data_IF_993151981855
#
_entry.id   IF_993151981855
#
_cell.length_a   1.000
_cell.length_b   1.000
_cell.length_c   1.000
_cell.angle_alpha   90.00
_cell.angle_beta   90.00
_cell.angle_gamma   90.00
#
_symmetry.space_group_name_H-M   'P 1'
#
loop_
_entity.id
_entity.type
_entity.pdbx_description
1 polymer ?
#
# COMPACT_ATOMS: atom_id res chain seq x y z
N UNK A 1 -11.31 25.74 -21.34
CA UNK A 1 -10.84 24.47 -21.12
C UNK A 1 -9.55 24.49 -20.93
N UNK A 2 -8.59 24.04 -20.09
CA UNK A 2 -7.12 24.00 -19.36
C UNK A 2 -6.55 22.69 -20.84
N UNK A 3 -5.66 23.24 -20.92
CA UNK A 3 -4.93 21.44 -21.35
C UNK A 3 -4.95 20.51 -20.64
N UNK A 4 -5.11 19.40 -21.40
CA UNK A 4 -5.24 18.26 -20.14
C UNK A 4 -3.12 17.54 -20.66
N UNK A 5 -2.27 18.14 -19.95
CA UNK A 5 -0.96 17.42 -19.77
C UNK A 5 -0.95 16.36 -19.18
N UNK A 6 -0.72 15.20 -19.68
CA UNK A 6 -0.27 14.36 -19.54
C UNK A 6 1.11 14.45 -18.72
N UNK A 7 1.54 14.03 -17.36
CA UNK A 7 2.50 14.13 -16.53
C UNK A 7 3.02 12.37 -16.47
N UNK A 8 3.85 12.28 -16.59
CA UNK A 8 4.48 11.08 -15.87
C UNK A 8 4.61 10.83 -14.42
N UNK A 9 4.13 9.86 -13.91
CA UNK A 9 3.82 9.95 -12.02
C UNK A 9 5.29 9.37 -11.36
N UNK A 10 5.43 9.80 -10.18
CA UNK A 10 6.79 8.92 -9.62
C UNK A 10 6.09 7.85 -8.53
N UNK A 11 6.94 6.82 -9.18
CA UNK A 11 6.43 5.51 -8.28
C UNK A 11 6.93 5.77 -6.50
N UNK A 12 6.08 5.64 -5.58
CA UNK A 12 6.69 5.02 -4.34
C UNK A 12 6.35 3.60 -4.13
N UNK A 13 7.89 3.21 -3.38
CA UNK A 13 7.30 1.36 -3.42
C UNK A 13 8.26 0.46 -4.67
N UNK A 14 7.69 -0.61 -4.52
CA UNK A 14 8.14 -1.43 -5.52
C UNK A 14 7.69 -0.84 -7.24
N UNK A 15 8.02 -0.65 -8.28
CA UNK A 15 7.87 -0.66 -9.40
C UNK A 15 6.77 -1.97 -10.06
N UNK A 16 5.92 -2.66 -9.12
CA UNK A 16 5.56 -3.99 -10.00
C UNK A 16 4.90 -4.69 -11.32
N UNK A 17 4.72 -3.18 -12.23
CA UNK A 17 4.25 -3.17 -12.82
C UNK A 17 5.92 -3.27 -14.24
N UNK A 18 7.25 -2.69 -13.73
CA UNK A 18 8.49 -3.22 -14.60
C UNK A 18 8.96 -4.56 -13.91
N UNK A 19 9.03 -4.65 -13.04
CA UNK A 19 9.65 -5.84 -12.39
C UNK A 19 8.55 -6.58 -11.87
N UNK A 20 8.12 -7.80 -12.40
CA UNK A 20 7.13 -8.53 -12.16
C UNK A 20 7.18 -9.05 -10.64
N UNK A 21 6.49 -9.31 -9.71
CA UNK A 21 6.32 -9.80 -8.57
C UNK A 21 6.70 -11.24 -8.36
N UNK A 22 7.50 -11.70 -7.54
CA UNK A 22 7.32 -12.93 -6.98
C UNK A 22 6.00 -13.60 -6.76
N UNK A 23 6.33 -15.00 -6.78
CA UNK A 23 4.85 -15.96 -6.97
C UNK A 23 4.15 -16.05 -5.71
N UNK A 24 2.60 -16.38 -6.49
CA UNK A 24 1.61 -16.10 -6.09
C UNK A 24 1.73 -14.66 -5.08
N UNK A 25 2.38 -13.39 -5.64
CA UNK A 25 2.24 -11.90 -4.87
C UNK A 25 1.14 -11.28 -6.20
N UNK A 26 0.83 -9.94 -5.55
CA UNK A 26 0.30 -9.72 -6.89
C UNK A 26 0.40 -8.05 -6.64
N UNK A 27 0.45 -7.77 -7.81
CA UNK A 27 1.51 -6.04 -8.09
C UNK A 27 -0.48 -5.32 -7.61
N UNK A 28 0.16 -4.55 -6.89
CA UNK A 28 -1.18 -3.54 -6.43
C UNK A 28 -0.67 -2.04 -6.54
N UNK A 29 -1.55 -1.58 -7.04
CA UNK A 29 -1.52 0.28 -7.63
C UNK A 29 -2.39 0.80 -7.21
N UNK A 30 -1.62 1.71 -6.31
CA UNK A 30 -2.73 2.46 -5.76
C UNK A 30 -2.04 4.36 -5.96
N UNK A 31 -3.30 4.62 -7.10
CA UNK A 31 -3.07 6.25 -7.77
C UNK A 31 -4.31 6.91 -7.50
N UNK A 32 -5.61 6.24 -6.72
CA UNK A 32 -6.83 6.62 -6.35
C UNK A 32 -6.52 7.68 -5.03
N UNK A 33 -6.96 8.81 -4.71
CA UNK A 33 -7.82 9.35 -5.86
C UNK A 33 -7.23 10.93 -6.26
N UNK A 34 -5.81 11.38 -5.18
CA UNK A 34 -5.50 12.61 -4.73
C UNK A 34 -4.11 13.27 -4.93
N UNK A 35 -3.08 12.42 -5.34
CA UNK A 35 -1.96 12.99 -5.75
C UNK A 35 -1.73 13.19 -6.99
N UNK A 36 -2.09 14.05 -8.12
CA UNK A 36 -1.58 13.80 -9.63
C UNK A 36 -0.20 13.63 -9.76
N UNK A 37 0.10 12.81 -10.24
CA UNK A 37 1.51 12.27 -10.63
C UNK A 37 2.84 11.54 -9.71
N UNK A 38 2.13 10.93 -9.18
CA UNK A 38 2.58 10.09 -7.99
C UNK A 38 1.28 9.02 -8.01
N UNK A 39 2.08 7.37 -7.84
CA UNK A 39 1.36 6.30 -7.59
C UNK A 39 2.26 5.29 -6.55
N UNK A 40 1.56 4.62 -6.11
CA UNK A 40 2.13 3.82 -4.98
C UNK A 40 1.75 2.45 -6.03
N UNK A 41 2.85 1.96 -6.11
CA UNK A 41 3.20 0.19 -6.30
C UNK A 41 3.92 -0.67 -5.27
N UNK A 42 3.67 -1.90 -5.43
CA UNK A 42 4.27 -2.91 -4.61
C UNK A 42 3.73 -4.07 -4.89
N UNK A 43 4.51 -5.19 -4.45
CA UNK A 43 3.62 -6.55 -4.11
C UNK A 43 3.03 -6.61 -3.24
N UNK A 44 1.90 -7.44 -3.11
CA UNK A 44 1.31 -8.00 -1.65
C UNK A 44 0.92 -9.43 -2.15
N UNK A 45 1.16 -9.98 -1.05
CA UNK A 45 0.09 -11.52 -1.24
C UNK A 45 -0.74 -11.37 -0.94
N UNK A 46 -1.93 -12.19 -1.62
CA UNK A 46 -2.90 -12.09 -1.13
C UNK A 46 -3.62 -12.82 -0.16
N UNK A 47 -4.48 -12.58 0.91
CA UNK A 47 -4.92 -13.55 2.02
C UNK A 47 -6.33 -13.77 2.43
N UNK A 48 -6.22 -14.69 2.85
CA UNK A 48 -7.88 -15.34 3.41
C UNK A 48 -7.97 -14.88 5.05
N UNK A 49 -9.25 -14.14 5.60
CA UNK A 49 -9.62 -14.35 6.83
C UNK A 49 -10.26 -15.47 7.51
N UNK A 50 -10.81 -16.68 6.53
CA UNK A 50 -11.36 -17.58 6.88
C UNK A 50 -10.76 -19.04 6.95
N UNK A 51 -9.52 -19.03 7.24
CA UNK A 51 -8.48 -20.18 7.62
C UNK A 51 -8.38 -21.56 6.89
N UNK A 52 -8.17 -21.40 5.67
CA UNK A 52 -6.58 -22.01 5.30
C UNK A 52 -6.48 -21.55 4.05
N UNK A 53 -5.57 -20.37 3.60
CA UNK A 53 -5.58 -19.85 3.02
C UNK A 53 -4.00 -19.38 3.20
N UNK A 54 -2.98 -18.77 2.34
CA UNK A 54 -1.65 -18.29 2.33
C UNK A 54 -1.55 -17.58 3.59
N UNK A 55 -1.02 -17.93 4.87
CA UNK A 55 -0.67 -17.07 6.24
C UNK A 55 0.35 -15.81 5.85
N UNK A 56 -0.28 -14.50 5.81
CA UNK A 56 0.85 -13.63 5.65
C UNK A 56 2.14 -14.00 6.51
N UNK A 57 3.57 -13.20 5.72
CA UNK A 57 4.63 -13.33 6.20
C UNK A 57 4.56 -13.07 8.01
N UNK A 58 5.70 -13.57 8.98
CA UNK A 58 5.99 -12.69 10.03
C UNK A 58 6.26 -11.07 10.24
N UNK A 59 5.22 -10.62 10.91
CA UNK A 59 5.02 -9.13 11.06
C UNK A 59 4.32 -8.49 10.21
N UNK A 60 3.23 -9.17 9.20
CA UNK A 60 2.09 -8.72 8.67
C UNK A 60 0.91 -9.62 9.10
N UNK A 61 -0.48 -8.86 8.66
CA UNK A 61 -1.66 -9.18 9.30
C UNK A 61 -2.21 -9.37 8.40
N UNK A 62 -3.51 -10.49 7.59
CA UNK A 62 -4.65 -9.89 6.81
C UNK A 62 -5.50 -8.78 7.00
N UNK A 63 -5.27 -8.18 6.10
CA UNK A 63 -6.00 -6.76 6.24
C UNK A 63 -6.70 -6.61 4.99
N UNK A 64 -8.05 -6.68 4.52
CA UNK A 64 -9.09 -6.19 3.43
C UNK A 64 -8.00 -7.44 2.20
N UNK A 65 -8.15 -8.66 2.30
CA UNK A 65 -7.70 -9.90 1.81
C UNK A 65 -6.25 -9.70 1.17
N UNK A 66 -5.38 -8.70 1.44
CA UNK A 66 -3.92 -8.33 1.57
C UNK A 66 -3.44 -8.57 2.94
N UNK A 67 -2.19 -9.48 2.33
CA UNK A 67 -0.73 -8.95 3.60
C UNK A 67 -0.16 -7.39 4.33
N UNK A 68 -0.60 -6.63 4.71
CA UNK A 68 -0.16 -5.53 4.95
C UNK A 68 0.96 -5.78 6.49
N UNK A 69 1.74 -5.00 6.34
CA UNK A 69 3.03 -5.07 6.88
C UNK A 69 2.72 -4.19 8.42
N UNK A 70 2.48 -4.68 9.71
CA UNK A 70 2.70 -4.14 10.99
C UNK A 70 3.43 -3.14 11.13
N UNK A 71 3.25 -1.60 11.88
CA UNK A 71 4.07 -1.65 12.24
C UNK A 71 3.90 -0.73 13.81
N UNK A 72 4.54 0.31 14.28
CA UNK A 72 4.69 0.80 15.76
C UNK A 72 4.30 2.16 15.49
N UNK A 73 3.31 2.47 16.36
CA UNK A 73 3.05 4.12 16.09
C UNK A 73 3.81 5.34 16.19
N UNK A 74 4.48 6.14 15.45
CA UNK A 74 5.40 7.27 15.41
C UNK A 74 6.54 6.66 14.62
N UNK A 75 6.78 5.32 14.34
CA UNK A 75 7.86 4.93 13.48
C UNK A 75 7.60 4.16 12.62
N UNK A 76 7.67 4.82 11.20
CA UNK A 76 7.10 4.36 9.88
C UNK A 76 8.45 4.51 8.68
N UNK A 77 9.68 3.93 9.38
CA UNK A 77 10.93 3.75 8.72
C UNK A 77 11.00 2.06 8.35
N UNK A 78 9.86 1.46 9.09
CA UNK A 78 9.86 -0.04 8.67
C UNK A 78 8.61 -0.19 7.73
N UNK A 79 7.95 1.04 6.98
CA UNK A 79 6.97 1.15 5.87
C UNK A 79 7.76 1.24 4.96
N UNK A 80 8.31 1.72 4.21
CA UNK A 80 9.32 1.79 3.70
C UNK A 80 8.81 3.54 2.55
N UNK A 81 9.52 3.71 1.54
CA UNK A 81 9.42 5.13 0.61
C UNK A 81 8.05 5.34 0.37
N UNK A 82 7.14 6.42 0.72
CA UNK A 82 5.64 6.69 0.35
C UNK A 82 4.93 5.95 1.31
N UNK A 83 5.26 5.20 2.63
CA UNK A 83 4.25 4.37 3.47
C UNK A 83 4.67 5.49 4.47
N UNK A 84 3.36 5.36 5.18
CA UNK A 84 2.96 5.76 6.59
C UNK A 84 2.86 4.98 7.53
N UNK A 85 2.87 4.92 8.68
CA UNK A 85 2.42 4.06 9.86
C UNK A 85 0.74 4.29 10.16
N UNK A 86 -0.16 3.89 10.03
CA UNK A 86 -1.78 4.54 10.26
C UNK A 86 -2.39 3.33 11.35
N UNK A 87 -3.07 4.21 12.10
CA UNK A 87 -3.64 3.44 13.22
C UNK A 87 -5.02 2.72 12.52
N UNK A 88 -5.17 1.53 12.22
CA UNK A 88 -6.11 0.75 11.80
C UNK A 88 -7.24 0.48 12.99
N UNK A 89 -6.90 -0.02 14.39
CA UNK A 89 -7.58 -0.60 15.20
C UNK A 89 -6.97 -0.38 16.66
N UNK A 90 -8.07 -0.51 17.87
CA UNK A 90 -6.95 -0.05 19.27
C UNK A 90 -5.97 -0.62 19.20
N UNK A 91 -5.61 -1.98 18.78
CA UNK A 91 -4.11 -2.46 18.93
C UNK A 91 -3.42 -3.04 17.58
N UNK A 92 -3.72 -2.15 16.45
CA UNK A 92 -3.38 -2.88 15.45
C UNK A 92 -3.06 -1.03 14.30
N UNK A 93 -1.66 -1.50 14.02
CA UNK A 93 -1.29 -0.14 13.02
C UNK A 93 -0.61 -0.61 11.85
N UNK A 94 -0.97 0.04 10.67
CA UNK A 94 -0.17 -0.94 9.35
C UNK A 94 0.07 0.30 8.80
N UNK A 95 1.22 -0.46 7.74
CA UNK A 95 1.57 0.42 6.68
C UNK A 95 0.77 0.91 5.35
N UNK A 96 0.49 1.90 5.26
CA UNK A 96 -0.05 2.59 4.24
C UNK A 96 0.11 3.72 3.57
N UNK A 97 -0.22 4.02 2.26
CA UNK A 97 0.14 4.58 1.50
C UNK A 97 -0.02 6.08 1.78
N UNK A 98 0.73 6.99 1.97
CA UNK A 98 0.68 8.42 2.46
C UNK A 98 0.35 9.44 1.19
N UNK A 99 -1.32 8.69 0.31
CA UNK A 99 -1.42 9.59 -0.14
C UNK A 99 -2.37 10.39 0.34
N UNK A 100 -2.90 11.17 -0.31
CA UNK A 100 -3.74 12.56 0.55
C UNK A 100 -4.83 12.07 0.72
N UNK A 101 -5.82 11.51 1.37
CA UNK A 101 -7.25 11.25 0.97
C UNK A 101 -8.42 12.70 1.23
N UNK A 102 -8.90 12.88 0.36
CA UNK A 102 -10.45 14.09 0.26
C UNK A 102 -10.40 14.02 2.16
N UNK A 103 -9.93 15.00 2.31
CA UNK A 103 -10.47 15.18 3.92
C UNK A 103 -12.12 16.02 3.18
N UNK A 104 -12.97 15.16 3.70
CA UNK A 104 -14.92 15.62 3.55
C UNK A 104 -14.48 16.26 4.89
N UNK A 105 -14.47 17.40 4.77
CA UNK A 105 -15.48 18.86 5.40
C UNK A 105 -16.61 18.63 5.24
#
# INVERSE_FOLDING_TARGET
MAPRISICATVHGENCQQTPCEREQVCTVSDYPLSPGEVWMGCQQPCDTQAEGPFCPEDSVCDLYRCRKKCTPGDSSICGDGYICKHRTDELWLCESNHRTASTD
#
